data_IF_658956194311
#
_entry.id   IF_658956194311
#
_cell.length_a   1.000
_cell.length_b   1.000
_cell.length_c   1.000
_cell.angle_alpha   90.00
_cell.angle_beta   90.00
_cell.angle_gamma   90.00
#
_symmetry.space_group_name_H-M   'P 1'
#
loop_
_entity.id
_entity.type
_entity.pdbx_description
1 polymer ?
#
# COMPACT_ATOMS: atom_id res chain seq x y z
N UNK A 1 -65.59 11.59 -51.58
CA UNK A 1 -65.62 9.84 -52.15
C UNK A 1 -64.31 8.86 -52.04
N UNK A 2 -64.78 7.62 -51.19
CA UNK A 2 -63.74 6.82 -51.01
C UNK A 2 -62.45 7.81 -50.43
N UNK A 3 -62.72 6.47 -49.16
CA UNK A 3 -62.76 5.55 -48.22
C UNK A 3 -61.71 4.69 -48.35
N UNK A 4 -60.78 4.90 -47.50
CA UNK A 4 -59.99 3.60 -46.63
C UNK A 4 -59.25 2.35 -47.31
N UNK A 5 -58.24 1.73 -46.40
CA UNK A 5 -58.33 1.23 -45.24
C UNK A 5 -57.31 1.49 -44.40
N UNK A 6 -57.35 0.48 -43.35
CA UNK A 6 -56.12 0.24 -42.16
C UNK A 6 -55.13 -0.82 -42.33
N UNK A 7 -54.03 -0.42 -41.77
CA UNK A 7 -53.18 -1.72 -41.40
C UNK A 7 -52.71 -1.49 -40.55
N UNK A 8 -53.40 -2.36 -39.42
CA UNK A 8 -52.43 -2.65 -37.88
C UNK A 8 -51.71 -3.37 -38.34
N UNK A 9 -50.43 -3.17 -37.97
CA UNK A 9 -49.51 -3.68 -37.94
C UNK A 9 -49.14 -4.13 -35.98
N UNK A 10 -48.92 -5.83 -36.40
CA UNK A 10 -48.89 -6.33 -35.17
C UNK A 10 -47.42 -6.37 -34.49
N UNK A 11 -47.58 -5.64 -33.56
CA UNK A 11 -45.83 -5.63 -32.56
C UNK A 11 -46.00 -7.04 -32.09
N UNK A 12 -44.81 -7.96 -32.55
CA UNK A 12 -44.26 -8.97 -31.97
C UNK A 12 -43.61 -8.45 -30.74
N UNK A 13 -43.54 -8.51 -29.40
CA UNK A 13 -42.98 -8.75 -28.61
C UNK A 13 -42.15 -10.04 -28.78
N UNK A 14 -41.35 -9.80 -28.69
CA UNK A 14 -40.02 -10.81 -28.60
C UNK A 14 -39.65 -10.28 -27.39
N UNK A 15 -39.75 -10.96 -26.30
CA UNK A 15 -39.75 -11.26 -24.81
C UNK A 15 -38.11 -12.51 -25.07
N UNK A 16 -37.00 -12.12 -25.26
CA UNK A 16 -36.20 -13.23 -24.98
C UNK A 16 -35.89 -13.22 -23.50
N UNK A 17 -36.38 -14.39 -22.87
CA UNK A 17 -35.52 -14.79 -22.01
C UNK A 17 -33.70 -14.36 -21.94
N UNK A 18 -33.68 -13.66 -21.34
CA UNK A 18 -32.32 -13.52 -20.60
C UNK A 18 -31.85 -14.48 -19.03
N UNK A 19 -31.13 -15.34 -20.48
CA UNK A 19 -30.79 -16.41 -19.56
C UNK A 19 -29.61 -16.28 -18.55
N UNK A 20 -30.45 -15.99 -17.34
CA UNK A 20 -28.74 -15.29 -16.42
C UNK A 20 -27.56 -16.59 -16.67
N UNK A 21 -26.49 -16.48 -17.01
CA UNK A 21 -25.57 -17.03 -16.95
C UNK A 21 -25.10 -17.14 -15.58
N UNK A 22 -25.02 -18.67 -15.23
CA UNK A 22 -24.27 -19.18 -13.44
C UNK A 22 -23.35 -18.59 -13.43
N UNK A 23 -23.60 -17.67 -12.30
CA UNK A 23 -22.41 -17.30 -11.76
C UNK A 23 -21.63 -18.22 -11.66
N UNK A 24 -20.47 -18.01 -11.88
CA UNK A 24 -19.15 -19.26 -12.23
C UNK A 24 -18.93 -19.16 -10.66
N UNK A 25 -18.71 -20.63 -9.73
CA UNK A 25 -18.57 -20.58 -8.56
C UNK A 25 -17.78 -20.16 -7.99
N UNK A 26 -17.76 -19.46 -6.67
CA UNK A 26 -16.95 -18.27 -6.09
C UNK A 26 -16.16 -19.64 -5.75
N UNK A 27 -14.85 -19.61 -6.73
CA UNK A 27 -13.85 -20.49 -5.70
C UNK A 27 -13.08 -20.43 -4.73
N UNK A 28 -13.47 -20.63 -3.70
CA UNK A 28 -11.92 -20.14 -2.52
C UNK A 28 -10.69 -20.06 -3.21
N UNK A 29 -10.52 -18.78 -2.51
CA UNK A 29 -9.43 -18.29 -3.77
C UNK A 29 -7.96 -19.53 -2.80
N UNK A 30 -6.46 -19.92 -3.74
CA UNK A 30 -6.35 -21.11 -2.87
C UNK A 30 -5.16 -20.09 -1.59
N UNK A 31 -4.74 -19.18 -1.61
CA UNK A 31 -4.22 -18.40 -0.63
C UNK A 31 -4.82 -16.40 -0.45
N UNK A 32 -4.29 -15.47 -0.13
CA UNK A 32 -4.34 -14.46 -0.55
C UNK A 32 -3.04 -13.84 0.42
N UNK A 33 -3.37 -12.77 -0.52
CA UNK A 33 -1.40 -11.51 -0.76
C UNK A 33 -2.35 -10.06 -0.01
N UNK A 34 -2.05 -9.34 1.20
CA UNK A 34 -2.20 -8.69 0.90
C UNK A 34 -0.56 -7.35 1.12
N UNK A 35 -0.37 -6.09 0.86
CA UNK A 35 0.15 -5.46 0.70
C UNK A 35 0.24 -4.43 1.48
N UNK A 36 0.80 -3.80 2.01
CA UNK A 36 0.54 -2.68 2.94
C UNK A 36 1.47 -1.40 3.17
N UNK A 37 1.27 -0.07 3.28
CA UNK A 37 2.43 0.70 4.18
C UNK A 37 1.82 1.25 4.72
N UNK A 38 2.44 1.83 6.33
CA UNK A 38 2.22 2.18 7.30
C UNK A 38 3.00 3.67 7.32
N UNK A 39 1.87 4.22 8.25
CA UNK A 39 2.39 5.86 8.06
C UNK A 39 1.28 6.81 7.11
N UNK A 40 1.46 6.21 6.01
CA UNK A 40 0.64 7.64 5.22
C UNK A 40 1.82 8.29 4.47
N UNK A 41 2.95 7.53 4.26
CA UNK A 41 4.12 8.25 3.26
C UNK A 41 3.64 8.84 2.39
N UNK A 42 4.39 10.43 1.53
CA UNK A 42 3.82 10.66 -0.04
C UNK A 42 4.82 9.75 -0.59
N UNK A 43 5.62 8.36 -0.49
CA UNK A 43 6.08 7.49 -1.36
C UNK A 43 4.89 6.75 -1.91
N UNK A 44 3.74 6.34 -0.89
CA UNK A 44 2.77 5.31 -1.40
C UNK A 44 2.24 5.81 -2.47
N UNK A 45 1.71 7.31 -2.72
CA UNK A 45 1.43 8.19 -4.19
C UNK A 45 2.43 7.58 -5.25
N UNK A 46 3.14 7.65 -5.05
CA UNK A 46 4.60 7.02 -6.20
C UNK A 46 4.42 5.40 -6.23
N UNK A 47 4.45 5.04 -5.35
CA UNK A 47 4.60 3.68 -5.67
C UNK A 47 3.25 2.66 -6.09
N UNK A 48 2.23 3.52 -6.04
CA UNK A 48 0.83 2.93 -6.40
C UNK A 48 0.88 2.98 -7.88
N UNK A 49 1.82 3.48 -8.68
CA UNK A 49 1.65 3.23 -10.46
C UNK A 49 2.01 1.51 -10.71
N UNK A 50 3.35 1.32 -10.05
CA UNK A 50 3.62 -0.23 -10.14
C UNK A 50 2.46 -1.03 -9.57
N UNK A 51 1.40 -0.82 -8.73
CA UNK A 51 0.17 -1.84 -8.27
C UNK A 51 -0.53 -1.44 -9.55
N UNK A 52 -0.82 -0.72 -9.85
CA UNK A 52 -2.02 -0.40 -10.83
C UNK A 52 -1.41 -0.47 -12.11
N UNK A 53 0.06 -0.75 -12.59
CA UNK A 53 0.75 -1.05 -13.91
C UNK A 53 0.30 -2.97 -13.98
N UNK A 54 0.95 -3.55 -12.50
CA UNK A 54 0.29 -4.78 -12.52
C UNK A 54 -1.41 -5.17 -12.34
N UNK A 55 -2.03 -4.08 -12.06
CA UNK A 55 -3.73 -4.38 -11.95
C UNK A 55 -3.54 -4.84 -10.59
N UNK A 56 -2.87 -4.57 -9.58
CA UNK A 56 -2.85 -5.08 -8.52
C UNK A 56 -3.27 -3.75 -7.89
N UNK A 57 -3.86 -4.23 -6.32
CA UNK A 57 -3.94 -3.46 -5.43
C UNK A 57 -3.28 -2.98 -4.08
N UNK A 58 -3.04 -2.38 -3.23
CA UNK A 58 -2.63 -2.69 -1.91
C UNK A 58 -3.24 -1.41 -1.19
N UNK A 59 -2.78 -1.69 0.37
CA UNK A 59 -3.18 -0.38 1.64
C UNK A 59 -2.24 0.38 2.04
N UNK A 60 -2.83 1.69 2.43
CA UNK A 60 -1.95 2.47 3.20
C UNK A 60 -2.71 2.93 4.46
N UNK A 61 -1.95 2.86 5.41
CA UNK A 61 -2.56 3.03 7.03
C UNK A 61 -1.82 4.41 6.99
N UNK A 62 -2.78 5.31 7.46
CA UNK A 62 -2.46 6.77 7.73
C UNK A 62 -2.69 7.44 8.75
N UNK A 63 -1.29 8.44 9.32
CA UNK A 63 -2.21 8.97 10.74
C UNK A 63 -2.21 10.31 10.25
N UNK A 64 -3.42 10.78 11.27
CA UNK A 64 -4.44 11.57 10.21
C UNK A 64 -3.55 13.10 10.63
N UNK A 65 -2.66 13.39 12.18
CA UNK A 65 -1.85 14.57 12.16
C UNK A 65 -0.97 14.27 11.17
N UNK A 66 -0.13 13.70 10.39
CA UNK A 66 0.81 13.88 9.91
C UNK A 66 0.52 14.29 8.13
N UNK A 67 -0.78 13.90 7.60
CA UNK A 67 -1.35 14.78 6.26
C UNK A 67 -1.25 15.94 6.13
N UNK A 68 -0.42 15.93 4.81
CA UNK A 68 0.17 17.33 3.70
C UNK A 68 1.41 17.68 4.38
N UNK A 69 1.92 17.01 5.58
CA UNK A 69 3.30 17.24 6.05
C UNK A 69 4.58 16.95 5.21
N UNK A 70 5.50 17.51 5.05
CA UNK A 70 6.68 17.27 4.30
C UNK A 70 6.46 16.12 3.06
N UNK A 71 6.59 14.57 4.27
CA UNK A 71 6.90 13.61 3.45
C UNK A 71 5.75 12.44 3.81
N UNK A 72 4.30 12.94 3.66
CA UNK A 72 3.29 12.13 3.60
C UNK A 72 2.53 12.67 3.16
N UNK A 73 1.37 11.91 3.05
CA UNK A 73 0.23 12.36 1.89
C UNK A 73 -0.08 13.42 1.95
N UNK A 74 -0.43 13.96 1.13
CA UNK A 74 -1.72 14.93 0.79
C UNK A 74 -3.53 14.25 1.07
N UNK A 75 -4.38 15.16 1.53
CA UNK A 75 -5.88 14.93 1.09
C UNK A 75 -6.24 14.43 -0.12
N UNK A 76 -5.71 14.97 -1.30
CA UNK A 76 -5.56 14.79 -3.12
C UNK A 76 -5.13 13.58 -2.80
N UNK A 77 -4.08 13.12 -2.50
CA UNK A 77 -3.20 11.50 -2.67
C UNK A 77 -4.06 10.56 -1.87
N UNK A 78 -4.70 10.95 -1.09
CA UNK A 78 -5.22 9.95 -0.40
C UNK A 78 -6.36 9.57 -0.62
N UNK A 79 -7.00 10.28 -1.69
CA UNK A 79 -8.15 9.93 -2.46
C UNK A 79 -8.25 9.55 -3.58
N UNK A 80 -6.78 9.98 -4.17
CA UNK A 80 -6.37 9.15 -5.60
C UNK A 80 -5.86 7.91 -5.24
N UNK A 81 -5.61 7.42 -4.22
CA UNK A 81 -5.19 6.05 -3.51
C UNK A 81 -6.20 5.07 -3.97
N UNK A 82 -7.36 6.16 -2.89
CA UNK A 82 -8.87 5.06 -3.17
C UNK A 82 -9.41 4.79 -4.36
N UNK A 83 -9.52 6.37 -5.31
CA UNK A 83 -9.97 5.92 -6.81
C UNK A 83 -9.17 4.88 -7.59
N UNK A 84 -7.58 4.52 -6.85
CA UNK A 84 -6.89 3.49 -7.65
C UNK A 84 -7.40 2.43 -7.45
N UNK A 85 -8.07 1.81 -6.57
CA UNK A 85 -8.63 0.66 -5.63
C UNK A 85 -8.10 0.43 -4.51
N UNK A 86 -7.08 1.28 -4.10
CA UNK A 86 -6.14 1.26 -2.86
C UNK A 86 -7.47 0.91 -1.88
N UNK A 87 -7.47 0.52 -0.02
CA UNK A 87 -7.86 0.55 0.90
C UNK A 87 -7.24 1.61 1.66
N UNK A 88 -7.80 2.09 2.00
CA UNK A 88 -7.04 3.47 2.96
C UNK A 88 -7.69 3.27 4.84
N UNK A 89 -6.45 2.93 5.19
CA UNK A 89 -6.40 2.46 6.70
C UNK A 89 -6.65 3.70 7.63
N UNK A 90 -7.09 3.66 8.89
CA UNK A 90 -6.56 4.44 9.92
C UNK A 90 -5.46 3.97 10.84
N UNK A 91 -4.14 4.83 11.09
CA UNK A 91 -3.02 4.32 11.37
C UNK A 91 -3.48 5.43 12.88
N UNK A 92 -4.23 5.72 13.45
CA UNK A 92 -4.23 6.67 14.80
C UNK A 92 -4.16 8.01 14.08
N UNK A 93 -4.45 8.89 15.15
CA UNK A 93 -4.79 10.21 15.13
C UNK A 93 -3.05 10.40 15.17
N UNK A 94 -2.16 10.88 16.17
CA UNK A 94 -1.05 10.88 16.57
C UNK A 94 0.24 10.07 16.41
N UNK A 95 0.15 8.54 16.27
CA UNK A 95 0.93 7.35 16.58
C UNK A 95 1.50 7.44 17.64
N UNK A 96 0.46 7.02 18.47
CA UNK A 96 0.95 6.94 19.90
C UNK A 96 0.99 5.06 20.59
N UNK A 97 1.96 5.14 21.53
CA UNK A 97 1.84 3.41 21.87
C UNK A 97 0.51 3.28 22.77
N UNK A 98 -0.64 2.94 22.22
CA UNK A 98 -1.78 2.32 22.59
C UNK A 98 -1.75 2.13 23.83
N UNK A 99 -1.31 0.84 24.10
CA UNK A 99 -1.79 0.06 25.29
C UNK A 99 -0.98 1.08 26.54
N UNK A 100 -0.53 1.91 26.12
CA UNK A 100 -0.01 2.74 27.36
C UNK A 100 -0.28 4.07 27.98
N UNK A 101 -2.03 4.42 26.83
CA UNK A 101 -2.78 5.18 27.16
C UNK A 101 -4.16 4.95 28.22
N UNK A 102 -4.69 6.08 28.82
CA UNK A 102 -5.98 5.54 29.45
C UNK A 102 -6.83 5.08 28.26
N UNK A 103 -8.16 4.31 28.69
CA UNK A 103 -9.13 4.37 27.36
C UNK A 103 -10.24 5.74 26.95
N UNK A 104 -10.00 6.67 27.60
CA UNK A 104 -10.88 7.88 26.78
C UNK A 104 -9.57 8.68 25.87
N UNK A 105 -8.26 8.39 25.94
CA UNK A 105 -7.68 8.68 25.28
C UNK A 105 -7.31 7.83 23.89
N UNK A 106 -7.24 6.20 24.03
CA UNK A 106 -7.75 5.49 22.99
C UNK A 106 -8.59 5.45 22.31
N UNK A 107 -9.84 6.23 22.92
CA UNK A 107 -10.88 6.35 22.18
C UNK A 107 -10.80 7.58 21.17
N UNK A 108 -10.06 8.51 21.96
CA UNK A 108 -10.09 9.81 21.16
C UNK A 108 -9.41 9.28 19.61
N UNK A 109 -8.45 9.05 19.81
CA UNK A 109 -7.30 8.34 19.04
C UNK A 109 -7.87 8.03 17.59
N UNK A 110 -8.63 6.32 18.39
CA UNK A 110 -8.97 6.03 17.38
C UNK A 110 -10.04 6.36 16.20
N UNK A 111 -11.46 7.43 17.18
CA UNK A 111 -12.82 7.79 17.20
C UNK A 111 -11.78 9.43 15.55
N UNK A 112 -11.19 10.00 16.26
CA UNK A 112 -10.98 11.30 15.35
C UNK A 112 -10.16 11.03 14.24
N UNK A 113 -9.31 10.01 14.20
CA UNK A 113 -8.50 9.44 13.20
C UNK A 113 -9.66 8.98 11.73
N UNK A 114 -10.43 7.97 12.47
CA UNK A 114 -11.28 8.18 11.41
C UNK A 114 -11.90 8.99 10.90
N UNK A 115 -12.94 9.60 11.93
CA UNK A 115 -13.87 10.54 11.54
C UNK A 115 -12.87 11.74 10.58
N UNK A 116 -11.27 11.90 10.89
CA UNK A 116 -10.56 13.01 9.98
C UNK A 116 -10.42 12.37 8.50
N UNK A 117 -10.32 11.31 8.33
CA UNK A 117 -10.19 10.64 6.80
C UNK A 117 -11.25 10.56 6.38
N UNK A 118 -12.77 10.00 6.88
CA UNK A 118 -13.53 10.23 6.52
C UNK A 118 -14.53 11.86 6.09
N UNK A 119 -13.86 12.66 6.60
CA UNK A 119 -14.21 14.09 6.08
C UNK A 119 -13.21 14.54 5.36
N UNK A 120 -12.05 13.63 5.04
CA UNK A 120 -11.69 13.48 3.25
C UNK A 120 -12.44 13.11 2.55
N UNK A 121 -13.61 12.12 2.74
CA UNK A 121 -14.58 11.93 1.49
C UNK A 121 -13.97 10.59 1.26
N UNK A 122 -13.03 9.77 1.95
CA UNK A 122 -12.55 8.03 2.18
C UNK A 122 -13.29 7.28 3.10
N UNK A 123 -13.17 5.91 2.70
CA UNK A 123 -13.61 5.20 3.15
C UNK A 123 -13.04 4.40 3.84
N UNK A 124 -12.94 4.35 5.28
CA UNK A 124 -12.49 3.77 6.28
C UNK A 124 -12.75 2.82 7.09
N UNK A 125 -12.22 1.41 7.06
CA UNK A 125 -12.87 0.49 8.01
C UNK A 125 -12.10 -0.26 8.70
N UNK A 126 -10.77 -0.44 8.45
CA UNK A 126 -9.79 -1.01 9.09
C UNK A 126 -8.55 -0.20 9.59
N UNK A 127 -7.94 -0.84 11.14
CA UNK A 127 -7.27 0.12 11.42
C UNK A 127 -6.06 -0.55 11.86
N UNK A 128 -4.52 0.01 11.80
CA UNK A 128 -3.69 -0.43 11.84
C UNK A 128 -3.02 0.03 13.28
N UNK A 129 -2.29 -0.61 14.50
CA UNK A 129 -1.70 -0.42 15.47
C UNK A 129 -0.52 -0.03 15.30
N UNK A 130 -0.25 1.53 15.79
CA UNK A 130 1.00 1.86 15.68
C UNK A 130 1.71 0.46 16.53
N UNK A 131 3.45 0.87 16.12
CA UNK A 131 4.51 0.03 16.51
C UNK A 131 3.55 -1.44 16.91
N UNK A 132 2.81 -2.20 15.87
CA UNK A 132 1.95 -3.36 15.97
C UNK A 132 1.40 -4.05 17.37
N UNK A 133 1.15 -2.81 18.17
CA UNK A 133 1.29 -3.40 19.58
C UNK A 133 -0.14 -3.00 20.07
N UNK A 134 -0.94 -3.85 20.47
CA UNK A 134 -2.57 -3.85 20.72
C UNK A 134 -2.33 -4.08 22.33
N UNK A 135 -3.86 -4.42 22.99
CA UNK A 135 -4.04 -5.32 24.26
C UNK A 135 -5.47 -5.49 24.28
N UNK A 136 -6.07 -6.18 25.33
CA UNK A 136 -7.28 -6.36 25.14
C UNK A 136 -8.33 -5.72 25.27
N UNK A 137 -7.68 -4.00 26.03
CA UNK A 137 -8.69 -2.52 26.42
C UNK A 137 -8.43 -2.20 24.84
N UNK A 138 -7.67 -1.65 23.75
CA UNK A 138 -7.00 -1.58 23.07
C UNK A 138 -8.41 -2.01 22.03
N UNK A 139 -8.14 -3.35 21.89
CA UNK A 139 -9.03 -4.49 20.57
C UNK A 139 -10.62 -3.61 21.14
N UNK A 140 -11.13 -4.22 22.64
CA UNK A 140 -12.41 -3.70 22.47
C UNK A 140 -12.96 -2.68 22.26
N UNK A 141 -11.99 -1.26 22.01
CA UNK A 141 -12.07 0.22 21.68
C UNK A 141 -12.49 -0.07 20.21
N UNK A 142 -11.53 -0.90 19.39
CA UNK A 142 -11.35 -0.83 18.50
C UNK A 142 -12.77 -1.06 17.48
N UNK A 143 -13.49 -2.83 18.32
CA UNK A 143 -14.23 -3.20 17.99
C UNK A 143 -15.86 -1.96 17.49
N UNK A 144 -15.40 -0.69 18.44
CA UNK A 144 -16.57 -0.09 18.41
C UNK A 144 -16.31 0.81 16.78
N UNK A 145 -15.44 1.22 16.58
CA UNK A 145 -14.98 1.96 15.25
C UNK A 145 -14.50 1.57 13.89
N UNK A 146 -13.90 0.17 13.93
CA UNK A 146 -13.51 -0.27 13.12
C UNK A 146 -13.92 -1.81 12.51
N UNK A 147 -13.99 -2.48 11.23
CA UNK A 147 -14.58 -3.84 11.06
C UNK A 147 -13.38 -4.97 11.84
N UNK A 148 -12.08 -4.38 11.38
CA UNK A 148 -10.98 -5.15 11.67
C UNK A 148 -9.62 -3.95 12.14
N UNK A 149 -8.69 -4.75 12.89
CA UNK A 149 -7.45 -3.95 12.86
C UNK A 149 -6.26 -5.32 12.83
N UNK A 150 -4.81 -4.83 11.92
CA UNK A 150 -3.79 -5.40 12.04
C UNK A 150 -2.86 -5.09 12.94
N UNK A 151 -1.95 -5.54 13.33
CA UNK A 151 -0.87 -6.11 14.64
C UNK A 151 0.52 -6.45 13.68
N UNK A 152 1.50 -6.60 14.37
CA UNK A 152 2.30 -7.60 14.09
C UNK A 152 2.19 -9.14 14.16
N UNK A 153 3.31 -10.03 14.35
CA UNK A 153 3.06 -11.60 14.83
C UNK A 153 3.78 -12.12 13.81
N UNK A 154 4.17 -12.07 12.65
CA UNK A 154 4.82 -12.67 11.58
C UNK A 154 4.62 -14.40 11.74
N UNK A 155 3.10 -14.43 11.47
CA UNK A 155 2.03 -15.71 11.33
C UNK A 155 1.01 -15.31 9.89
N UNK A 156 0.62 -16.11 9.91
CA UNK A 156 -0.31 -15.99 8.53
C UNK A 156 -1.73 -15.98 9.31
N UNK A 157 -2.46 -15.44 8.32
CA UNK A 157 -3.87 -15.25 8.68
C UNK A 157 -4.86 -16.35 8.31
N UNK A 158 -6.37 -16.69 8.55
CA UNK A 158 -7.11 -17.61 7.90
C UNK A 158 -8.33 -17.38 8.66
N UNK A 159 -9.42 -17.80 8.33
CA UNK A 159 -10.68 -17.40 8.60
C UNK A 159 -11.16 -18.08 9.93
N UNK A 160 -10.04 -18.45 10.62
CA UNK A 160 -10.11 -18.65 11.92
C UNK A 160 -9.63 -17.21 12.82
N UNK A 161 -9.06 -16.48 12.23
CA UNK A 161 -8.29 -15.54 12.55
C UNK A 161 -8.91 -14.51 13.16
N UNK A 162 -8.90 -13.50 14.28
CA UNK A 162 -9.67 -12.64 15.20
C UNK A 162 -9.41 -11.46 14.32
N UNK A 163 -10.36 -11.14 13.39
CA UNK A 163 -10.32 -9.59 12.87
C UNK A 163 -9.54 -8.15 13.50
N UNK A 164 -9.17 -8.26 14.91
CA UNK A 164 -9.03 -7.12 15.95
C UNK A 164 -6.95 -7.82 15.90
N UNK A 165 -6.65 -8.84 15.40
CA UNK A 165 -5.27 -9.30 15.87
C UNK A 165 -4.78 -9.84 14.53
N UNK A 166 -5.45 -9.58 13.17
CA UNK A 166 -4.46 -9.33 12.25
C UNK A 166 -3.35 -9.68 12.46
N UNK A 167 -2.28 -10.44 11.41
CA UNK A 167 -1.18 -10.44 12.14
C UNK A 167 -0.39 -10.17 10.35
N UNK A 168 0.58 -9.65 10.33
CA UNK A 168 1.85 -9.08 9.10
C UNK A 168 3.07 -9.68 9.60
N UNK A 169 3.82 -9.53 8.04
CA UNK A 169 5.21 -9.59 7.90
C UNK A 169 5.88 -8.05 7.34
N UNK A 170 7.15 -7.70 8.61
CA UNK A 170 7.81 -6.80 8.15
C UNK A 170 8.33 -7.06 6.76
N UNK A 171 8.51 -6.13 5.49
CA UNK A 171 9.12 -6.31 4.42
C UNK A 171 10.35 -5.52 4.78
N UNK A 172 12.20 -6.94 4.58
CA UNK A 172 13.12 -6.10 5.11
C UNK A 172 13.97 -5.73 4.18
N UNK A 173 13.94 -5.75 3.05
CA UNK A 173 14.64 -5.17 1.87
C UNK A 173 15.16 -6.51 1.38
N UNK A 174 14.79 -7.49 1.33
CA UNK A 174 14.75 -9.12 0.95
C UNK A 174 13.72 -9.30 -0.12
N UNK A 175 13.67 -9.49 -1.01
CA UNK A 175 13.22 -10.30 -2.06
C UNK A 175 12.76 -12.03 -2.15
N UNK A 176 13.90 -12.12 -1.97
CA UNK A 176 13.93 -13.68 -1.66
C UNK A 176 13.16 -14.41 -0.61
N UNK A 177 13.58 -13.54 0.74
CA UNK A 177 13.01 -13.90 2.17
C UNK A 177 11.97 -13.57 1.85
N UNK A 178 11.04 -12.81 1.02
CA UNK A 178 9.83 -12.39 0.93
C UNK A 178 9.31 -12.93 0.12
N UNK A 179 10.01 -13.93 -0.99
CA UNK A 179 9.34 -15.31 -2.16
C UNK A 179 9.08 -16.28 -1.41
N UNK A 180 10.20 -16.75 -0.90
CA UNK A 180 10.13 -17.72 0.46
C UNK A 180 8.59 -18.01 1.26
N UNK A 181 8.44 -16.68 1.79
CA UNK A 181 7.26 -15.88 2.88
C UNK A 181 6.08 -16.70 1.68
N UNK A 182 5.59 -15.59 0.41
CA UNK A 182 4.76 -16.17 -0.62
C UNK A 182 4.74 -17.58 -0.05
N UNK A 183 5.66 -18.12 -1.22
CA UNK A 183 5.67 -19.82 -1.00
C UNK A 183 5.26 -20.60 0.03
N UNK A 184 5.33 -20.22 1.35
CA UNK A 184 5.03 -21.13 2.08
C UNK A 184 3.08 -20.50 2.45
N UNK A 185 2.83 -19.25 2.58
CA UNK A 185 1.44 -18.75 2.88
C UNK A 185 0.90 -19.95 1.38
N UNK A 186 1.28 -19.60 0.08
CA UNK A 186 0.47 -20.48 -0.84
C UNK A 186 0.18 -21.74 -0.46
N UNK A 187 1.42 -22.40 0.06
CA UNK A 187 1.28 -24.04 0.44
C UNK A 187 0.13 -24.31 1.59
N UNK A 188 0.22 -23.24 2.52
CA UNK A 188 -0.76 -23.39 3.68
C UNK A 188 -2.03 -23.09 3.25
N UNK A 189 -2.53 -22.51 2.12
CA UNK A 189 -3.63 -22.32 1.76
C UNK A 189 -4.22 -20.73 2.84
N UNK A 190 -3.50 -19.68 3.05
CA UNK A 190 -3.43 -19.25 4.22
C UNK A 190 -3.18 -17.58 3.42
N UNK A 191 -3.45 -16.10 4.09
CA UNK A 191 -3.88 -15.02 4.44
C UNK A 191 -2.61 -14.38 4.48
N UNK A 192 -1.13 -14.02 3.78
CA UNK A 192 0.13 -13.52 4.10
C UNK A 192 -0.21 -12.04 4.18
N UNK A 193 -0.03 -11.38 4.66
CA UNK A 193 -0.05 -9.53 4.91
C UNK A 193 1.41 -8.95 5.41
N UNK A 194 1.60 -8.03 4.74
CA UNK A 194 3.02 -7.65 3.88
C UNK A 194 2.85 -6.38 4.25
N UNK A 195 3.96 -5.66 5.24
CA UNK A 195 4.01 -4.21 5.65
C UNK A 195 5.58 -3.89 5.55
N UNK A 196 5.34 -2.26 4.89
CA UNK A 196 6.59 -1.59 5.18
C UNK A 196 6.20 -0.02 5.34
N UNK A 197 7.24 0.70 5.20
CA UNK A 197 6.97 2.19 5.69
C UNK A 197 7.52 2.92 4.32
N UNK A 198 8.09 3.64 4.07
CA UNK A 198 8.59 4.46 3.23
C UNK A 198 9.35 3.54 2.10
N UNK A 199 9.08 3.86 1.16
CA UNK A 199 9.75 3.31 -0.34
C UNK A 199 10.62 3.96 -0.34
N UNK A 200 11.92 3.30 -1.16
CA UNK A 200 13.15 4.85 -1.95
C UNK A 200 14.19 3.56 -2.50
N UNK A 201 14.77 3.82 -3.13
CA UNK A 201 16.08 3.18 -3.44
C UNK A 201 17.59 3.91 -2.31
N UNK A 202 18.43 2.64 -2.14
CA UNK A 202 19.16 3.18 -1.76
C UNK A 202 20.84 2.62 -2.31
N UNK A 203 21.88 3.45 -2.33
CA UNK A 203 23.21 3.12 -3.17
C UNK A 203 24.32 4.16 -2.63
N UNK A 204 25.55 3.10 -2.20
CA UNK A 204 26.38 3.40 -2.29
C UNK A 204 26.75 4.81 -3.04
N UNK A 205 27.80 5.92 -2.15
CA UNK A 205 28.53 6.81 -2.93
C UNK A 205 29.37 7.06 -2.67
N UNK A 206 29.97 7.24 -3.80
CA UNK A 206 31.96 7.30 -3.80
C UNK A 206 32.10 8.73 -4.23
N UNK A 207 33.39 9.22 -3.75
CA UNK A 207 33.59 10.49 -4.09
C UNK A 207 32.76 11.76 -3.65
N UNK A 208 32.26 11.29 -2.31
CA UNK A 208 30.89 12.65 -2.29
C UNK A 208 31.63 13.85 -1.86
N UNK A 209 31.39 15.09 -2.35
CA UNK A 209 31.60 15.84 -1.97
C UNK A 209 30.20 16.94 -1.65
N UNK A 210 30.21 17.54 -0.34
CA UNK A 210 29.21 18.32 0.15
C UNK A 210 27.91 16.97 0.96
N UNK A 211 27.15 18.18 1.35
CA UNK A 211 25.68 17.07 1.82
C UNK A 211 24.79 17.55 0.60
N UNK A 212 23.83 16.43 0.37
CA UNK A 212 22.20 16.50 -0.53
C UNK A 212 21.67 17.07 0.73
N UNK A 213 20.30 18.11 0.07
CA UNK A 213 19.45 18.55 1.11
C UNK A 213 18.15 17.67 0.51
N UNK A 214 17.49 17.31 1.81
CA UNK A 214 16.16 16.33 1.41
C UNK A 214 14.95 17.11 0.65
N UNK A 215 14.53 16.19 -0.04
CA UNK A 215 13.47 17.39 -1.27
C UNK A 215 14.20 17.80 -2.24
N UNK A 216 15.27 17.99 -2.23
CA UNK A 216 16.27 18.44 -3.81
C UNK A 216 15.74 17.68 -4.92
N UNK A 217 16.17 17.95 -6.04
CA UNK A 217 16.32 17.13 -7.05
C UNK A 217 17.59 16.79 -7.40
N UNK A 218 17.51 15.73 -7.32
CA UNK A 218 19.35 14.81 -7.66
C UNK A 218 19.21 14.85 -9.14
N UNK A 219 20.28 15.31 -10.24
CA UNK A 219 20.67 14.94 -11.42
C UNK A 219 21.90 13.50 -11.51
N UNK A 220 21.30 12.57 -12.65
CA UNK A 220 22.15 11.93 -12.83
C UNK A 220 23.35 12.13 -14.64
N UNK A 221 23.85 12.16 -14.39
CA UNK A 221 24.83 11.64 -15.77
C UNK A 221 25.58 10.91 -15.84
N UNK A 222 26.18 9.87 -17.33
CA UNK A 222 25.14 10.48 -18.30
C UNK A 222 23.35 9.92 -18.39
N UNK A 223 22.96 8.94 -17.56
CA UNK A 223 22.21 8.18 -17.57
C UNK A 223 20.48 9.18 -18.00
N UNK A 224 21.01 10.67 -17.65
CA UNK A 224 20.03 11.79 -17.89
C UNK A 224 18.62 11.73 -16.49
N UNK A 225 18.73 10.67 -15.86
CA UNK A 225 17.68 10.33 -14.76
C UNK A 225 17.88 11.90 -13.69
N UNK A 226 17.05 11.66 -13.23
CA UNK A 226 16.29 12.59 -12.14
C UNK A 226 15.53 12.02 -10.74
N UNK A 227 15.75 12.53 -9.76
CA UNK A 227 15.03 11.55 -8.03
C UNK A 227 15.07 12.58 -7.53
N UNK A 228 14.27 12.67 -6.55
CA UNK A 228 14.34 13.06 -4.83
C UNK A 228 14.99 12.50 -3.74
N UNK A 229 15.71 13.71 -3.57
CA UNK A 229 15.93 13.42 -2.68
C UNK A 229 15.58 13.01 -0.98
N UNK A 230 15.82 11.32 -0.53
CA UNK A 230 15.33 11.17 0.46
C UNK A 230 16.16 11.09 1.33
N UNK A 231 17.70 11.81 1.72
CA UNK A 231 18.63 11.70 2.46
C UNK A 231 18.34 11.80 3.84
N UNK A 232 18.59 11.04 4.90
CA UNK A 232 18.40 11.49 6.57
C UNK A 232 19.68 11.64 6.95
N UNK A 233 19.92 12.45 8.09
CA UNK A 233 21.72 12.45 8.65
C UNK A 233 21.99 11.25 8.47
N UNK A 234 21.16 10.12 8.83
CA UNK A 234 21.77 8.89 9.24
C UNK A 234 22.16 8.34 7.71
N UNK A 235 21.80 8.22 6.77
CA UNK A 235 21.97 7.80 5.24
C UNK A 235 23.51 8.80 5.04
N UNK A 236 23.73 10.20 5.10
CA UNK A 236 24.85 10.94 5.11
C UNK A 236 26.10 9.66 6.36
N UNK A 237 25.55 9.40 7.41
CA UNK A 237 26.79 9.40 8.30
C UNK A 237 27.40 7.70 7.58
N UNK A 238 26.32 7.15 7.02
CA UNK A 238 26.53 5.66 6.38
C UNK A 238 27.38 5.37 4.63
N UNK A 239 27.27 6.83 4.77
CA UNK A 239 27.88 6.87 3.11
C UNK A 239 26.82 6.91 2.37
N UNK A 240 25.67 6.68 2.17
CA UNK A 240 24.52 5.92 1.19
C UNK A 240 23.66 7.17 0.87
N UNK A 241 23.11 7.34 -0.33
CA UNK A 241 22.35 8.01 -0.85
C UNK A 241 21.09 7.20 -1.25
N UNK A 242 20.24 8.26 -0.50
CA UNK A 242 18.53 7.63 -0.40
C UNK A 242 17.74 8.33 -1.67
N UNK A 243 16.75 7.76 -2.77
CA UNK A 243 16.22 9.00 -3.42
C UNK A 243 14.32 8.32 -4.25
N UNK A 244 14.10 8.66 -4.31
CA UNK A 244 13.05 8.28 -5.16
C UNK A 244 13.28 8.69 -6.27
N UNK A 245 13.36 7.87 -7.39
CA UNK A 245 13.21 7.77 -8.86
C UNK A 245 11.83 9.08 -9.45
N UNK A 246 12.09 9.85 -10.04
CA UNK A 246 11.34 10.69 -11.01
C UNK A 246 11.45 10.40 -12.12
N UNK A 247 12.50 10.15 -12.99
CA UNK A 247 12.52 9.95 -14.35
C UNK A 247 13.64 8.80 -14.90
N UNK A 248 13.47 8.02 -15.91
CA UNK A 248 14.53 7.31 -15.97
C UNK A 248 15.06 6.04 -14.04
N UNK A 249 16.31 5.88 -15.04
CA UNK A 249 16.87 4.64 -13.99
C UNK A 249 17.82 5.07 -13.62
N UNK A 250 18.62 5.47 -12.79
CA UNK A 250 19.93 5.83 -12.17
C UNK A 250 20.67 4.64 -12.45
N UNK A 251 21.97 4.66 -13.03
CA UNK A 251 22.83 3.22 -13.15
C UNK A 251 24.18 3.71 -11.99
N UNK A 252 24.56 2.58 -11.59
CA UNK A 252 26.39 2.50 -10.25
C UNK A 252 27.27 3.02 -11.85
N UNK A 253 27.90 3.94 -11.12
CA UNK A 253 29.10 4.90 -12.13
C UNK A 253 28.42 6.22 -12.76
N UNK A 254 27.31 6.28 -12.50
CA UNK A 254 26.44 7.98 -12.56
C UNK A 254 27.15 9.06 -11.53
N UNK A 255 27.20 10.06 -11.80
CA UNK A 255 27.71 11.27 -11.88
C UNK A 255 26.62 11.54 -11.15
N UNK A 256 26.15 11.63 -9.95
CA UNK A 256 24.61 12.48 -9.51
C UNK A 256 24.82 14.04 -8.51
N UNK A 257 24.72 14.91 -8.84
CA UNK A 257 24.46 16.17 -8.42
C UNK A 257 23.19 16.73 -8.26
N UNK A 258 22.78 17.22 -6.77
CA UNK A 258 22.05 18.47 -5.89
C UNK A 258 22.03 19.40 -6.90
N UNK A 259 20.62 20.11 -7.47
CA UNK A 259 20.59 21.06 -7.73
C UNK A 259 20.42 22.49 -6.99
N UNK A 260 20.01 22.41 -5.65
CA UNK A 260 19.92 23.11 -4.33
C UNK A 260 21.51 23.15 -3.96
N UNK A 261 21.70 22.06 -3.16
CA UNK A 261 22.87 21.92 -2.55
C UNK A 261 24.53 22.18 -3.37
N UNK A 262 24.38 21.98 -4.78
CA UNK A 262 25.56 21.32 -5.75
C UNK A 262 26.60 19.94 -4.32
N UNK A 263 25.82 19.70 -3.99
CA UNK A 263 26.66 18.14 -3.89
C UNK A 263 26.73 17.43 -4.63
N UNK A 264 27.45 16.89 -4.79
CA UNK A 264 27.92 15.60 -5.88
C UNK A 264 28.91 14.16 -5.25
N UNK A 265 28.14 13.70 -6.15
CA UNK A 265 29.07 12.11 -5.80
C UNK A 265 28.97 11.31 -7.08
N UNK A 266 29.76 10.10 -7.36
CA UNK A 266 29.45 8.89 -8.04
C UNK A 266 28.70 8.34 -7.68
N UNK A 267 27.41 7.21 -7.92
CA UNK A 267 26.54 6.14 -7.41
C UNK A 267 27.57 4.91 -7.64
N UNK A 268 27.34 4.32 -6.64
CA UNK A 268 28.29 2.73 -6.26
C UNK A 268 27.31 2.11 -6.46
N UNK A 269 27.33 0.90 -5.81
CA UNK A 269 26.25 -0.55 -5.58
C UNK A 269 25.34 -0.10 -5.39
N UNK A 270 24.15 -0.44 -5.77
CA UNK A 270 22.91 -0.71 -5.43
C UNK A 270 22.38 -0.98 -3.69
N UNK A 271 22.23 -0.66 -2.74
CA UNK A 271 21.80 -1.52 -1.51
C UNK A 271 20.69 -2.30 -1.50
N UNK A 272 19.30 -1.55 -1.69
CA UNK A 272 18.42 -1.96 -2.74
C UNK A 272 17.21 -0.70 -2.85
N UNK A 273 16.36 -1.59 -3.74
CA UNK A 273 15.44 -0.98 -4.95
C UNK A 273 14.45 -1.09 -4.18
N UNK A 274 13.42 -0.36 -3.85
CA UNK A 274 11.76 -0.90 -2.91
C UNK A 274 10.99 -1.08 -4.67
N UNK A 275 11.07 -0.27 -5.48
CA UNK A 275 10.36 -0.28 -6.48
C UNK A 275 10.79 -1.43 -7.62
N UNK A 276 11.95 -1.49 -7.79
CA UNK A 276 12.09 -2.97 -8.41
C UNK A 276 11.76 -4.25 -7.93
N UNK A 277 11.76 -4.16 -6.47
CA UNK A 277 11.50 -5.36 -5.56
C UNK A 277 10.09 -5.64 -5.43
N UNK A 278 8.74 -4.65 -5.82
CA UNK A 278 7.59 -4.34 -5.87
C UNK A 278 7.20 -4.87 -6.63
N UNK A 279 7.86 -4.54 -8.11
CA UNK A 279 7.39 -4.77 -9.12
C UNK A 279 7.83 -6.17 -9.47
N UNK A 280 8.99 -6.89 -9.02
CA UNK A 280 9.25 -8.20 -9.22
C UNK A 280 8.82 -9.17 -8.35
N UNK A 281 8.25 -8.71 -7.65
CA UNK A 281 6.99 -8.98 -6.37
C UNK A 281 5.85 -9.51 -6.93
N UNK A 282 5.14 -8.69 -7.38
CA UNK A 282 3.79 -8.63 -8.22
C UNK A 282 4.03 -9.58 -9.36
N UNK A 283 5.44 -9.30 -10.03
CA UNK A 283 5.42 -10.25 -11.13
C UNK A 283 5.41 -12.11 -11.07
N UNK A 284 5.93 -12.51 -9.98
CA UNK A 284 6.53 -13.70 -9.12
C UNK A 284 4.93 -13.91 -8.83
N UNK A 285 3.94 -13.45 -7.83
CA UNK A 285 2.77 -13.30 -7.40
C UNK A 285 1.84 -14.04 -9.02
N UNK A 286 1.82 -13.31 -9.90
CA UNK A 286 1.14 -13.66 -11.29
C UNK A 286 1.46 -14.76 -11.82
N UNK A 287 2.93 -15.06 -11.93
CA UNK A 287 3.23 -16.11 -12.81
C UNK A 287 3.12 -17.58 -11.86
N UNK A 288 3.75 -17.43 -11.00
CA UNK A 288 3.82 -18.51 -10.00
C UNK A 288 2.99 -19.20 -9.41
N UNK A 289 1.88 -17.93 -9.30
CA UNK A 289 0.06 -18.33 -8.21
C UNK A 289 -0.85 -17.39 -8.98
N UNK A 290 -1.23 -17.80 -9.91
CA UNK A 290 -1.97 -16.87 -10.86
C UNK A 290 -3.48 -17.20 -10.10
N UNK A 291 -3.97 -17.95 -9.17
CA UNK A 291 -5.15 -18.23 -8.48
C UNK A 291 -4.81 -17.71 -6.96
N UNK A 292 -3.47 -17.21 -6.30
CA UNK A 292 -3.96 -16.30 -5.01
C UNK A 292 -3.99 -14.87 -4.94
N UNK A 293 -4.94 -14.42 -4.49
CA UNK A 293 -5.58 -12.73 -4.74
C UNK A 293 -4.98 -12.38 -4.32
N UNK A 294 -4.50 -10.91 -4.77
CA UNK A 294 -3.98 -9.61 -4.31
C UNK A 294 -5.10 -8.94 -3.92
N UNK A 295 -5.27 -8.73 -2.64
CA UNK A 295 -6.47 -8.01 -2.04
C UNK A 295 -5.72 -6.92 -1.05
N UNK A 296 -6.86 -6.54 -0.85
CA UNK A 296 -7.01 -5.55 0.36
C UNK A 296 -7.37 -5.52 1.43
N UNK A 297 -7.11 -5.36 3.07
CA UNK A 297 -7.52 -5.73 4.21
C UNK A 297 -8.99 -6.55 4.08
N UNK A 298 -10.18 -4.98 3.45
CA UNK A 298 -11.52 -5.51 3.43
C UNK A 298 -11.73 -7.11 2.62
N UNK A 299 -11.18 -6.66 1.43
CA UNK A 299 -11.44 -7.81 0.25
C UNK A 299 -11.07 -8.90 1.12
N UNK A 300 -10.12 -8.92 1.81
CA UNK A 300 -9.80 -9.74 2.66
C UNK A 300 -10.18 -11.12 3.29
N UNK A 301 -11.22 -9.69 4.31
CA UNK A 301 -12.21 -10.47 4.80
C UNK A 301 -12.99 -11.17 4.70
N UNK A 302 -13.79 -10.25 3.47
CA UNK A 302 -14.52 -10.75 2.72
C UNK A 302 -14.75 -12.11 2.17
N UNK A 303 -13.45 -12.71 1.74
CA UNK A 303 -13.05 -13.66 1.00
C UNK A 303 -13.49 -14.60 2.10
N UNK A 304 -12.85 -14.36 3.34
CA UNK A 304 -12.29 -15.40 4.31
C UNK A 304 -13.75 -15.74 5.12
N UNK A 305 -14.81 -14.97 4.72
CA UNK A 305 -15.60 -15.02 5.58
C UNK A 305 -16.26 -14.24 7.30
N UNK A 306 -15.17 -13.38 6.99
CA UNK A 306 -14.49 -12.61 8.23
C UNK A 306 -15.64 -11.57 8.64
N UNK A 307 -16.34 -10.99 9.72
CA UNK A 307 -17.69 -10.72 9.39
C UNK A 307 -16.78 -8.93 9.89
#
# INVERSE_FOLDING_TARGET
MRSSPRLAAALLALLGSVASLPADPVTTPAALFTYMFDDGFSTDAVVSREFSEQGAVACSAVTTDWIGTRSHLSAAEIRGLQEAGWEILSHTRTHPHLPRLRAPRIEEELRLSREELEALGVRVRSLVYPYNQSNAAVERIARTYYRSARGGGYSFDTSATNPYALRSFSYSHDPEALRRTIDRAYAEKAWLIVYQHRVDVAVTIESRRGSFVPGEILEFSPSGSEALCQESAWSQIFGTLHFLPLTGSPRAGDLVTGQRSRASGKLGRIIFDDFAAIAGMLKYLRSRYPDMRIVTIDQGLDLLGIP
#
